data_IF_841865520943
#
_entry.id   IF_841865520943
#
_cell.length_a   1.000
_cell.length_b   1.000
_cell.length_c   1.000
_cell.angle_alpha   90.00
_cell.angle_beta   90.00
_cell.angle_gamma   90.00
#
_symmetry.space_group_name_H-M   'P 1'
#
loop_
_entity.id
_entity.type
_entity.pdbx_description
1 polymer ?
#
# COMPACT_ATOMS: atom_id res chain seq x y z
N UNK A 1 -15.29 -12.52 -16.32
CA UNK A 1 -14.09 -12.44 -15.22
C UNK A 1 -13.43 -11.15 -15.33
N UNK A 2 -13.19 -10.31 -14.55
CA UNK A 2 -12.63 -8.63 -14.70
C UNK A 2 -11.72 -8.82 -13.45
N UNK A 3 -10.86 -9.15 -13.43
CA UNK A 3 -9.77 -9.34 -12.81
C UNK A 3 -9.24 -7.63 -12.37
N UNK A 4 -9.89 -6.89 -11.65
CA UNK A 4 -9.64 -5.77 -11.15
C UNK A 4 -8.38 -5.76 -10.71
N UNK A 5 -7.05 -5.64 -11.29
CA UNK A 5 -5.79 -5.45 -10.98
C UNK A 5 -5.58 -4.28 -10.27
N UNK A 6 -5.54 -3.90 -8.99
CA UNK A 6 -5.41 -2.95 -8.26
C UNK A 6 -3.75 -2.58 -8.17
N UNK A 7 -2.93 -1.72 -8.69
CA UNK A 7 -1.53 -1.31 -8.86
C UNK A 7 -1.19 -0.71 -7.64
N UNK A 8 -0.27 -0.39 -7.32
CA UNK A 8 0.19 0.53 -5.81
C UNK A 8 1.52 0.56 -6.62
N UNK A 9 1.64 1.85 -6.64
CA UNK A 9 3.05 2.91 -6.80
C UNK A 9 3.48 2.91 -5.18
N UNK A 10 4.91 2.47 -5.11
CA UNK A 10 5.77 2.41 -3.57
C UNK A 10 7.13 3.18 -3.97
N UNK A 11 7.07 3.61 -2.79
CA UNK A 11 8.42 4.56 -2.84
C UNK A 11 9.17 4.02 -1.71
N UNK A 12 10.41 3.95 -1.15
CA UNK A 12 10.71 3.40 -0.05
C UNK A 12 12.35 4.14 0.58
N UNK A 13 12.01 4.84 1.57
CA UNK A 13 12.81 5.68 2.40
C UNK A 13 13.40 4.83 3.44
N UNK A 14 14.53 4.83 4.02
CA UNK A 14 14.96 4.79 5.52
C UNK A 14 13.85 4.06 6.44
N UNK A 15 13.02 5.14 6.65
CA UNK A 15 12.19 5.20 8.01
C UNK A 15 11.03 5.25 7.47
N UNK A 16 10.44 5.31 6.47
CA UNK A 16 9.23 5.60 6.13
C UNK A 16 8.49 4.79 4.46
N UNK A 17 7.83 4.82 3.80
CA UNK A 17 7.35 4.26 2.61
C UNK A 17 6.23 5.22 2.19
N UNK A 18 5.98 5.81 1.22
CA UNK A 18 4.72 5.86 0.80
C UNK A 18 4.19 5.50 -0.54
N UNK A 19 3.16 5.02 -0.63
CA UNK A 19 1.90 3.88 -0.92
C UNK A 19 1.23 5.33 -1.74
N UNK A 20 1.37 4.72 -2.82
CA UNK A 20 0.10 5.37 -3.96
C UNK A 20 -0.85 4.55 -4.56
N UNK A 21 -2.18 4.56 -5.09
CA UNK A 21 -2.44 3.64 -5.43
C UNK A 21 -3.03 4.04 -7.44
N UNK A 22 -3.83 3.30 -8.03
CA UNK A 22 -4.14 3.91 -9.38
C UNK A 22 -5.58 4.68 -9.36
N UNK A 23 -6.19 5.23 -7.87
CA UNK A 23 -7.27 6.16 -8.12
C UNK A 23 -6.41 7.16 -7.47
N UNK A 24 -5.65 7.36 -6.93
CA UNK A 24 -4.36 8.49 -6.20
C UNK A 24 -4.72 8.92 -5.02
N UNK A 25 -5.27 8.03 -4.49
CA UNK A 25 -4.81 7.81 -2.95
C UNK A 25 -3.48 7.48 -1.91
N UNK A 26 -3.16 8.41 -1.53
CA UNK A 26 -1.90 8.40 -0.85
C UNK A 26 -2.16 8.07 0.82
N UNK A 27 -0.76 6.67 0.84
CA UNK A 27 -0.77 6.57 2.29
C UNK A 27 0.82 6.68 2.82
N UNK A 28 0.83 6.75 3.86
CA UNK A 28 2.93 6.41 4.55
C UNK A 28 2.52 5.93 5.50
N UNK A 29 4.29 4.71 5.70
CA UNK A 29 3.65 3.44 6.41
C UNK A 29 4.99 4.01 6.80
N UNK A 30 5.19 3.40 8.29
CA UNK A 30 6.86 3.30 8.99
C UNK A 30 7.16 2.10 8.13
N UNK A 31 8.70 2.44 7.90
CA UNK A 31 9.60 0.64 7.33
C UNK A 31 10.00 -0.37 8.17
N UNK A 32 8.63 -0.66 9.27
CA UNK A 32 8.80 -1.62 10.32
C UNK A 32 7.45 -2.78 9.80
N UNK A 33 8.22 -3.70 10.38
CA UNK A 33 7.33 -4.83 10.17
C UNK A 33 5.95 -4.30 10.23
N UNK A 34 5.83 -3.15 11.08
CA UNK A 34 4.01 -2.99 12.01
C UNK A 34 3.57 -2.47 11.20
N UNK A 35 4.40 -1.53 10.07
CA UNK A 35 3.67 -0.63 8.92
C UNK A 35 3.32 -1.40 7.53
N UNK A 36 3.93 -3.06 7.29
CA UNK A 36 3.97 -3.39 6.44
C UNK A 36 2.39 -4.68 6.58
N UNK A 37 2.40 -4.89 7.87
CA UNK A 37 0.65 -5.33 8.87
C UNK A 37 -0.40 -4.19 8.47
N UNK A 38 0.28 -3.34 8.81
CA UNK A 38 -0.63 -2.34 8.02
C UNK A 38 -1.46 -1.91 6.64
N UNK A 39 0.10 -1.76 6.00
CA UNK A 39 -0.28 -1.88 4.62
C UNK A 39 -1.14 -3.06 3.83
N UNK A 40 -0.43 -4.24 4.30
CA UNK A 40 -1.58 -5.56 3.84
C UNK A 40 -3.14 -5.61 4.30
N UNK A 41 -3.26 -4.83 5.45
CA UNK A 41 -5.40 -4.23 5.71
C UNK A 41 -5.56 -3.58 4.38
N UNK A 42 -4.91 -2.88 3.36
CA UNK A 42 -5.34 -1.96 2.46
C UNK A 42 -5.54 -3.05 1.17
N UNK A 43 -4.50 -3.78 1.00
CA UNK A 43 -4.58 -5.18 0.24
C UNK A 43 -6.21 -5.43 0.50
N UNK A 44 -6.62 -5.91 2.03
CA UNK A 44 -7.33 -7.37 1.97
C UNK A 44 -8.79 -6.60 2.08
N UNK A 45 -8.54 -5.50 1.75
CA UNK A 45 -10.24 -4.49 2.31
C UNK A 45 -11.11 -4.56 0.94
N UNK A 46 -10.75 -5.84 0.55
CA UNK A 46 -11.96 -5.82 -1.09
C UNK A 46 -12.30 -7.82 -0.79
N UNK A 47 -12.18 -8.36 0.17
CA UNK A 47 -12.60 -9.55 0.21
C UNK A 47 -13.73 -9.35 0.81
#
# INVERSE_FOLDING_TARGET
MNKDIKYFGIDISHLVFDVTDSEGNYYQFKNTISGFKNFAKLLSANS
#
